data_IF_202480297569
#
_entry.id   IF_202480297569
#
_cell.length_a   1.000
_cell.length_b   1.000
_cell.length_c   1.000
_cell.angle_alpha   90.00
_cell.angle_beta   90.00
_cell.angle_gamma   90.00
#
_symmetry.space_group_name_H-M   'P 1'
#
loop_
_entity.id
_entity.type
_entity.pdbx_description
1 polymer ?
#
# COMPACT_ATOMS: atom_id res chain seq x y z
N UNK A 1 -7.74 7.30 1.83
CA UNK A 1 -7.94 7.45 3.14
C UNK A 1 -9.53 7.55 3.12
N UNK A 2 -10.54 6.81 3.46
CA UNK A 2 -11.86 6.68 3.47
C UNK A 2 -12.28 7.23 4.75
N UNK A 3 -12.09 7.68 6.06
CA UNK A 3 -11.95 8.16 7.26
C UNK A 3 -11.85 10.26 6.91
N UNK A 4 -12.77 10.74 7.06
CA UNK A 4 -12.56 12.19 6.42
C UNK A 4 -12.72 12.87 7.90
N UNK A 5 -12.61 12.71 9.14
CA UNK A 5 -13.12 13.24 10.46
C UNK A 5 -11.61 12.98 10.81
N UNK A 6 -11.63 13.96 12.17
CA UNK A 6 -9.79 13.89 13.28
C UNK A 6 -10.21 12.81 13.92
N UNK A 7 -9.21 11.94 13.61
CA UNK A 7 -9.27 10.71 14.79
C UNK A 7 -8.58 11.43 15.90
N UNK A 8 -9.62 10.94 17.38
CA UNK A 8 -9.29 11.45 18.33
C UNK A 8 -8.19 10.09 19.12
N UNK A 9 -7.82 10.72 20.38
CA UNK A 9 -6.88 10.04 20.50
C UNK A 9 -7.03 8.22 21.54
N UNK A 10 -8.54 8.52 21.63
CA UNK A 10 -8.97 7.09 22.29
C UNK A 10 -9.50 6.65 21.01
N UNK A 11 -10.22 6.81 19.45
CA UNK A 11 -10.17 5.88 18.54
C UNK A 11 -9.08 5.19 18.39
N UNK A 12 -7.94 5.67 18.29
CA UNK A 12 -6.39 5.56 17.73
C UNK A 12 -5.94 4.69 18.64
N UNK A 13 -6.53 4.56 20.01
CA UNK A 13 -6.04 3.82 20.93
C UNK A 13 -6.60 2.51 20.42
N UNK A 14 -7.97 2.38 20.48
CA UNK A 14 -8.68 1.30 20.89
C UNK A 14 -8.75 0.83 19.23
N UNK A 15 -8.27 1.57 17.68
CA UNK A 15 -8.02 0.80 16.97
C UNK A 15 -6.52 0.07 17.12
N UNK A 16 -5.44 0.46 17.22
CA UNK A 16 -4.73 -0.05 17.61
C UNK A 16 -4.06 -1.82 17.96
N UNK A 17 -5.04 -1.24 19.67
CA UNK A 17 -5.64 -2.56 20.21
C UNK A 17 -6.00 -3.80 19.72
N UNK A 18 -7.13 -3.09 18.72
CA UNK A 18 -7.65 -4.31 17.88
C UNK A 18 -6.85 -5.13 16.89
N UNK A 19 -5.79 -3.95 16.18
CA UNK A 19 -4.55 -4.68 14.78
C UNK A 19 -3.79 -5.18 15.83
N UNK A 20 -3.30 -5.11 16.75
CA UNK A 20 -2.34 -6.02 17.79
C UNK A 20 -2.75 -7.35 18.13
N UNK A 21 -4.02 -7.94 17.82
CA UNK A 21 -4.86 -8.78 18.28
C UNK A 21 -5.56 -9.54 16.73
N UNK A 22 -5.68 -8.96 15.76
CA UNK A 22 -5.59 -9.30 14.62
C UNK A 22 -4.54 -10.44 13.76
N UNK A 23 -4.57 -11.75 13.84
CA UNK A 23 -3.40 -12.37 12.79
C UNK A 23 -4.10 -12.36 11.14
N UNK A 24 -4.91 -11.67 11.09
CA UNK A 24 -5.19 -11.37 9.48
C UNK A 24 -4.56 -10.17 8.90
N UNK A 25 -3.60 -9.48 9.27
CA UNK A 25 -2.83 -7.88 9.23
C UNK A 25 -1.22 -7.98 10.32
N UNK A 26 -0.62 -7.15 9.45
CA UNK A 26 0.76 -6.88 9.69
C UNK A 26 1.03 -5.23 9.88
N UNK A 27 1.23 -4.63 10.40
CA UNK A 27 1.78 -3.33 10.57
C UNK A 27 2.80 -3.00 10.54
N UNK A 28 3.95 -2.03 9.68
CA UNK A 28 5.28 -1.94 9.86
C UNK A 28 5.59 -0.30 9.97
N UNK A 29 6.91 0.16 10.89
CA UNK A 29 6.78 1.62 10.67
C UNK A 29 7.77 1.34 9.37
N UNK A 30 8.08 2.11 8.93
CA UNK A 30 9.32 2.18 7.85
C UNK A 30 9.83 3.58 8.41
N UNK A 31 11.31 2.97 8.11
CA UNK A 31 12.50 4.17 8.78
C UNK A 31 13.29 4.94 8.06
N UNK A 32 13.53 5.21 7.85
CA UNK A 32 14.67 5.88 7.16
C UNK A 32 15.84 6.72 8.05
N UNK A 33 17.39 6.06 8.22
CA UNK A 33 18.46 6.77 9.14
C UNK A 33 17.67 6.85 10.37
N UNK A 34 17.28 5.45 10.58
CA UNK A 34 16.73 5.77 11.74
C UNK A 34 15.51 6.17 12.59
N UNK A 35 15.06 7.28 11.60
CA UNK A 35 13.56 8.09 11.58
C UNK A 35 12.94 7.32 11.20
N UNK A 36 11.42 7.42 12.06
CA UNK A 36 9.91 7.13 11.61
C UNK A 36 9.70 7.74 10.47
N UNK A 37 9.53 7.40 9.29
CA UNK A 37 9.03 8.21 8.25
C UNK A 37 7.43 7.59 7.77
N UNK A 38 7.44 6.55 7.92
CA UNK A 38 5.89 6.30 7.48
C UNK A 38 5.33 5.03 8.08
N UNK A 39 3.93 4.63 7.34
CA UNK A 39 3.49 3.16 7.99
C UNK A 39 3.18 2.50 6.49
N UNK A 40 3.85 1.03 6.93
CA UNK A 40 3.18 0.22 5.77
C UNK A 40 1.88 -0.65 6.38
N UNK A 41 0.89 -1.25 6.03
CA UNK A 41 -0.12 -2.30 6.43
C UNK A 41 -0.49 -3.17 5.37
N UNK A 42 -0.09 -4.03 5.72
CA UNK A 42 -0.93 -5.50 5.36
C UNK A 42 -1.98 -5.88 5.49
N UNK A 43 -3.15 -5.71 5.00
CA UNK A 43 -4.64 -6.39 5.66
C UNK A 43 -5.17 -7.58 5.15
N UNK A 44 -6.21 -7.65 5.36
CA UNK A 44 -7.05 -9.19 4.89
C UNK A 44 -5.99 -10.09 4.14
N UNK A 45 -5.21 -10.75 5.06
CA UNK A 45 -4.21 -11.69 5.26
C UNK A 45 -4.84 -13.33 4.60
N UNK A 46 -5.23 -13.87 3.59
CA UNK A 46 -5.85 -15.03 3.12
C UNK A 46 -4.50 -15.72 2.86
N UNK A 47 -4.14 -16.55 4.14
CA UNK A 47 -3.16 -17.68 3.57
C UNK A 47 -4.11 -18.71 2.62
N UNK A 48 -4.59 -19.06 2.73
CA UNK A 48 -5.60 -20.28 1.83
C UNK A 48 -5.39 -19.97 0.29
N UNK A 49 -5.91 -18.90 0.12
CA UNK A 49 -6.04 -18.36 -1.19
C UNK A 49 -4.74 -17.51 -1.58
N UNK A 50 -4.15 -17.05 -0.70
CA UNK A 50 -2.82 -16.44 -1.10
C UNK A 50 -2.73 -15.14 -1.53
N UNK A 51 -3.69 -14.23 -0.81
CA UNK A 51 -4.24 -13.06 -1.44
C UNK A 51 -4.13 -12.10 -0.16
N UNK A 52 -3.83 -10.67 0.06
CA UNK A 52 -4.03 -9.79 0.58
C UNK A 52 -4.45 -8.50 -0.02
N UNK A 53 -4.83 -7.23 0.94
CA UNK A 53 -4.71 -6.20 0.66
C UNK A 53 -3.87 -5.22 1.28
N UNK A 54 -3.01 -4.35 0.90
CA UNK A 54 -2.16 -3.04 1.70
C UNK A 54 -2.38 -1.62 1.59
N UNK A 55 -2.05 -1.03 2.22
CA UNK A 55 -1.68 0.53 2.40
C UNK A 55 -0.53 1.26 2.96
N UNK A 56 0.21 2.27 2.33
CA UNK A 56 0.72 2.88 3.11
C UNK A 56 0.64 4.75 3.25
N UNK A 57 1.21 5.22 4.01
CA UNK A 57 1.44 6.67 4.08
C UNK A 57 3.02 6.79 4.39
N UNK A 58 3.34 8.36 4.33
CA UNK A 58 4.45 8.60 4.15
C UNK A 58 3.90 9.89 5.22
N UNK A 59 4.89 9.73 6.81
CA UNK A 59 4.67 11.44 7.54
C UNK A 59 5.02 12.11 7.79
N UNK A 60 6.05 12.21 6.50
CA UNK A 60 7.51 13.47 6.64
C UNK A 60 7.21 13.51 5.07
N UNK A 61 7.18 15.46 5.42
CA UNK A 61 6.47 15.97 4.62
C UNK A 61 8.03 16.69 3.26
N UNK A 62 9.43 15.98 3.96
CA UNK A 62 10.56 16.40 3.82
C UNK A 62 11.41 15.11 2.86
N UNK A 63 11.11 14.16 2.38
CA UNK A 63 11.55 13.02 2.05
C UNK A 63 11.67 13.23 0.26
N UNK A 64 12.78 12.83 -0.41
CA UNK A 64 12.99 12.79 -1.26
C UNK A 64 12.19 12.03 -2.03
N UNK A 65 12.45 12.15 -3.62
CA UNK A 65 11.23 11.78 -4.72
C UNK A 65 11.12 10.00 -4.80
N UNK A 66 12.19 9.63 -4.43
CA UNK A 66 12.59 7.90 -4.02
C UNK A 66 12.01 6.88 -2.91
N UNK A 67 11.68 7.69 -2.19
CA UNK A 67 11.07 7.26 -0.54
C UNK A 67 9.96 6.18 -0.46
N UNK A 68 8.59 6.80 -1.41
CA UNK A 68 7.87 6.09 -1.89
C UNK A 68 7.97 4.72 -2.26
N UNK A 69 8.63 4.82 -3.58
CA UNK A 69 9.13 3.61 -4.61
C UNK A 69 9.54 2.96 -3.61
N UNK A 70 11.02 3.06 -2.93
CA UNK A 70 11.71 2.14 -1.81
C UNK A 70 10.28 1.29 -0.76
N UNK A 71 9.87 2.29 -0.08
CA UNK A 71 8.55 1.48 0.76
C UNK A 71 7.68 0.75 -0.32
N UNK A 72 7.36 0.75 -1.36
CA UNK A 72 6.29 -0.23 -1.91
C UNK A 72 7.39 -1.46 -2.61
N UNK A 73 8.33 -1.14 -2.52
CA UNK A 73 9.27 -2.18 -3.33
C UNK A 73 9.64 -3.18 -1.93
N UNK A 74 9.66 -2.79 -0.73
CA UNK A 74 10.02 -3.29 0.60
C UNK A 74 8.62 -3.72 1.32
N UNK A 75 7.48 -2.97 0.83
CA UNK A 75 6.05 -4.17 1.53
C UNK A 75 6.04 -5.10 0.38
N UNK A 76 5.88 -4.71 -0.87
CA UNK A 76 5.68 -5.96 -1.74
C UNK A 76 6.63 -7.53 -1.75
N UNK A 77 8.03 -6.57 -1.24
CA UNK A 77 9.00 -8.08 -0.86
C UNK A 77 8.60 -8.84 0.17
N UNK A 78 7.99 -8.04 1.52
CA UNK A 78 7.87 -8.64 2.46
C UNK A 78 6.24 -9.49 2.28
N UNK A 79 5.44 -9.41 1.39
CA UNK A 79 4.02 -9.85 0.85
C UNK A 79 4.70 -10.47 0.12
N UNK A 80 5.63 -11.11 -0.58
CA UNK A 80 6.21 -12.28 -1.32
C UNK A 80 6.96 -13.19 -0.66
N UNK A 81 7.55 -12.45 -0.18
CA UNK A 81 8.66 -13.12 0.62
C UNK A 81 8.60 -14.20 1.92
N UNK A 82 7.57 -13.47 2.81
CA UNK A 82 7.42 -14.08 3.97
C UNK A 82 5.61 -14.40 4.28
N UNK A 83 5.24 -13.74 3.40
CA UNK A 83 3.15 -13.85 3.31
C UNK A 83 3.18 -15.07 2.43
N UNK A 84 4.28 -14.82 1.69
CA UNK A 84 3.94 -16.15 0.54
C UNK A 84 2.63 -15.87 -0.34
N UNK A 85 2.30 -14.34 -0.31
CA UNK A 85 1.08 -14.11 -1.19
C UNK A 85 1.33 -14.13 -2.86
N UNK A 86 0.48 -14.81 -3.40
CA UNK A 86 0.52 -14.74 -4.66
C UNK A 86 -0.49 -13.74 -5.72
N UNK A 87 -1.57 -12.87 -5.00
CA UNK A 87 -2.29 -11.46 -5.58
C UNK A 87 -2.26 -10.95 -4.55
N UNK A 88 -1.89 -9.67 -4.51
CA UNK A 88 -2.04 -8.27 -3.70
C UNK A 88 -3.23 -7.40 -4.40
N UNK A 89 -3.94 -7.20 -4.00
CA UNK A 89 -4.82 -5.82 -4.14
C UNK A 89 -5.36 -4.71 -3.44
N UNK A 90 -5.86 -3.64 -4.25
CA UNK A 90 -5.91 -2.74 -3.94
C UNK A 90 -6.78 -1.32 -4.37
N UNK A 91 -7.82 -1.05 -3.30
CA UNK A 91 -8.46 0.33 -3.79
C UNK A 91 -7.88 1.62 -3.98
N UNK A 92 -8.03 2.27 -5.17
CA UNK A 92 -7.44 3.56 -5.10
C UNK A 92 -8.55 4.39 -5.16
N UNK A 93 -9.26 5.60 -4.75
CA UNK A 93 -10.07 6.73 -5.33
C UNK A 93 -9.53 7.42 -6.76
N UNK A 94 -10.31 7.63 -7.77
CA UNK A 94 -9.88 7.37 -9.33
C UNK A 94 -9.16 8.89 -9.06
N UNK A 95 -9.85 10.25 -8.14
CA UNK A 95 -8.98 11.12 -8.25
C UNK A 95 -7.36 10.89 -8.05
N UNK A 96 -6.97 10.07 -7.57
CA UNK A 96 -5.74 9.88 -6.85
C UNK A 96 -4.83 9.11 -8.05
N UNK A 97 -4.54 9.78 -9.31
CA UNK A 97 -4.26 9.53 -10.51
C UNK A 97 -2.64 9.03 -10.55
N UNK A 98 -1.93 10.27 -9.60
CA UNK A 98 -0.47 10.16 -9.26
C UNK A 98 -0.30 8.39 -8.71
N UNK A 99 -1.07 8.09 -7.66
CA UNK A 99 -1.00 6.79 -7.06
C UNK A 99 -1.61 5.77 -8.43
N UNK A 100 -2.61 5.75 -8.81
CA UNK A 100 -2.95 4.78 -10.01
C UNK A 100 -1.58 4.65 -10.79
N UNK A 101 -1.49 5.75 -11.35
CA UNK A 101 0.23 6.08 -12.28
C UNK A 101 1.20 5.24 -11.82
N UNK A 102 1.43 5.13 -10.38
CA UNK A 102 2.79 4.45 -9.77
C UNK A 102 2.07 2.90 -9.59
N UNK A 103 1.32 2.93 -8.89
CA UNK A 103 0.27 1.44 -9.48
C UNK A 103 0.67 0.18 -10.75
N UNK A 104 0.49 1.23 -12.15
CA UNK A 104 0.84 0.68 -12.59
C UNK A 104 1.86 0.54 -13.06
N UNK A 105 3.23 1.21 -13.37
CA UNK A 105 4.66 0.86 -12.77
C UNK A 105 4.74 -0.33 -12.12
N UNK A 106 4.71 -0.79 -11.07
CA UNK A 106 4.60 -1.52 -10.07
C UNK A 106 3.53 -3.34 -10.63
N UNK A 107 3.31 -2.67 -12.07
CA UNK A 107 2.32 -3.83 -12.97
C UNK A 107 1.09 -3.98 -12.01
N UNK A 108 0.57 -3.70 -11.20
CA UNK A 108 -1.26 -3.36 -10.67
C UNK A 108 -1.31 -3.83 -12.29
N UNK A 109 -2.78 -4.31 -12.53
CA UNK A 109 -4.10 -4.46 -13.52
C UNK A 109 -5.54 -3.94 -12.77
N UNK A 110 -5.77 -3.07 -13.88
CA UNK A 110 -7.40 -2.98 -13.27
C UNK A 110 -8.04 -4.29 -13.29
N UNK A 111 -9.09 -4.24 -11.92
CA UNK A 111 -9.23 -5.69 -12.10
C UNK A 111 -11.69 -5.44 -12.36
N UNK A 112 -11.51 -3.99 -11.91
CA UNK A 112 -12.71 -3.36 -11.56
C UNK A 112 -12.72 -1.92 -11.05
N UNK A 113 -13.99 -1.19 -11.49
CA UNK A 113 -14.23 -0.14 -11.16
C UNK A 113 -15.68 0.19 -10.20
N UNK A 114 -15.58 0.48 -9.19
CA UNK A 114 -16.85 0.72 -8.29
C UNK A 114 -17.72 2.18 -8.44
N UNK A 115 -18.69 2.12 -8.98
CA UNK A 115 -19.21 3.39 -9.90
C UNK A 115 -19.76 3.82 -8.57
N UNK A 116 -19.46 5.57 -7.93
CA UNK A 116 -19.89 6.44 -7.26
C UNK A 116 -19.46 5.78 -5.61
N UNK A 117 -18.54 4.76 -5.85
CA UNK A 117 -18.48 4.12 -4.38
C UNK A 117 -18.30 4.94 -3.11
N UNK A 118 -17.97 6.60 -2.83
CA UNK A 118 -17.88 6.83 -2.25
C UNK A 118 -17.47 8.18 -2.07
N UNK A 119 -18.40 8.71 -0.97
CA UNK A 119 -18.79 10.03 -0.94
C UNK A 119 -17.83 11.29 -0.44
N UNK A 120 -17.91 11.83 -1.26
CA UNK A 120 -16.71 12.88 -0.60
C UNK A 120 -17.05 14.59 -0.83
N UNK A 121 -17.91 15.13 0.45
CA UNK A 121 -18.81 15.91 0.54
C UNK A 121 -19.81 16.09 -0.55
N UNK A 122 -20.05 16.73 -0.80
CA UNK A 122 -21.07 16.70 -2.28
C UNK A 122 -21.59 15.49 -3.49
N UNK A 123 -19.62 14.99 -3.53
CA UNK A 123 -19.84 14.39 -4.64
C UNK A 123 -19.47 12.73 -4.32
N UNK A 124 -19.77 12.05 -5.26
CA UNK A 124 -19.58 10.64 -5.53
C UNK A 124 -18.62 10.73 -6.14
N UNK A 125 -17.72 9.66 -5.94
CA UNK A 125 -15.90 9.51 -6.47
C UNK A 125 -16.06 7.82 -6.66
N UNK A 126 -15.73 7.63 -8.04
CA UNK A 126 -15.58 5.77 -8.69
C UNK A 126 -13.75 5.49 -7.57
N UNK A 127 -14.22 4.39 -7.07
CA UNK A 127 -13.01 3.50 -6.70
C UNK A 127 -12.42 2.79 -7.73
N UNK A 128 -11.27 2.34 -7.87
CA UNK A 128 -10.42 1.34 -9.23
C UNK A 128 -9.74 0.74 -7.79
N UNK A 129 -10.50 -0.54 -8.57
CA UNK A 129 -9.64 -1.97 -7.72
C UNK A 129 -8.74 -2.23 -8.96
N UNK A 130 -7.47 -2.78 -8.21
CA UNK A 130 -6.10 -2.98 -8.82
C UNK A 130 -5.57 -4.33 -8.33
N UNK A 131 -5.29 -5.21 -9.18
CA UNK A 131 -4.53 -6.41 -8.33
C UNK A 131 -2.89 -6.41 -9.28
N UNK A 132 -2.19 -6.55 -8.33
CA UNK A 132 -0.86 -7.55 -8.93
C UNK A 132 -0.58 -8.94 -8.45
N UNK A 133 0.08 -9.69 -9.47
CA UNK A 133 -0.27 -11.08 -9.53
C UNK A 133 1.56 -11.25 -9.46
N UNK A 134 1.84 -11.60 -8.12
CA UNK A 134 3.34 -12.20 -7.86
C UNK A 134 4.11 -12.96 -8.30
N UNK A 135 3.87 -13.28 -9.31
CA UNK A 135 4.86 -14.73 -9.96
C UNK A 135 5.99 -14.35 -10.91
N UNK A 136 5.73 -12.75 -11.33
CA UNK A 136 6.52 -12.12 -12.12
C UNK A 136 7.19 -11.00 -11.23
N UNK A 137 7.31 -11.07 -10.02
CA UNK A 137 7.81 -9.36 -8.86
C UNK A 137 9.27 -9.17 -9.26
N UNK A 138 10.24 -10.60 -9.09
CA UNK A 138 11.25 -10.17 -8.99
C UNK A 138 12.03 -9.76 -10.46
N UNK A 139 11.63 -9.78 -11.41
CA UNK A 139 11.71 -9.41 -12.67
C UNK A 139 10.88 -7.37 -12.61
N UNK A 140 9.73 -7.56 -12.21
CA UNK A 140 9.23 -6.25 -12.11
C UNK A 140 10.19 -5.36 -11.13
N UNK A 141 10.30 -5.78 -10.16
CA UNK A 141 11.05 -5.30 -9.07
C UNK A 141 12.85 -4.60 -9.68
N UNK A 142 13.13 -5.55 -10.01
CA UNK A 142 14.58 -5.10 -10.68
C UNK A 142 14.59 -3.96 -12.08
N UNK A 143 13.61 -4.36 -12.88
CA UNK A 143 13.05 -2.82 -13.46
C UNK A 143 12.57 -1.39 -12.78
N UNK A 144 12.14 -1.66 -11.74
CA UNK A 144 11.64 -0.46 -10.95
C UNK A 144 13.10 0.05 -10.35
N UNK A 145 13.41 -0.83 -9.86
CA UNK A 145 15.17 -0.41 -8.96
C UNK A 145 16.02 0.43 -10.35
N UNK A 146 15.97 -0.38 -11.78
CA UNK A 146 16.83 0.86 -12.64
C UNK A 146 16.19 1.91 -12.79
N UNK A 147 15.06 1.09 -13.40
CA UNK A 147 14.02 3.45 -13.71
C UNK A 147 14.09 4.19 -12.58
N UNK A 148 14.04 3.85 -11.55
CA UNK A 148 14.17 5.03 -10.60
C UNK A 148 15.61 4.95 -10.05
N UNK A 149 16.50 4.72 -10.58
CA UNK A 149 17.89 4.78 -9.87
C UNK A 149 18.02 4.47 -8.79
N UNK A 150 17.75 3.14 -8.38
CA UNK A 150 17.96 2.90 -6.55
C UNK A 150 19.08 2.21 -6.35
N UNK A 151 20.21 1.67 -7.40
CA UNK A 151 20.82 0.76 -6.84
C UNK A 151 21.98 1.62 -5.67
N UNK A 152 21.87 2.41 -5.25
CA UNK A 152 22.41 2.97 -3.91
C UNK A 152 21.95 3.08 -2.98
N UNK A 153 20.45 2.79 -2.24
CA UNK A 153 19.57 2.89 -1.49
C UNK A 153 19.08 1.70 -1.44
N UNK A 154 19.22 0.45 -1.83
CA UNK A 154 18.58 -0.69 -1.14
C UNK A 154 19.72 -1.84 -0.49
#
# INVERSE_FOLDING_TARGET
MLTDHIITSKEHREWYQSICKDACCEWLIAEFRSSPIGVVSITDIKKMDGTCTWGMYIGENMLNSGIGVLMEIHAIDRMVEYHKIRKIWGETLESNKRLILMHKRFGFKEEGVFKKHVCRGDKYEDVIRTALFTHNWEAIRNEIVRTFRLDNNI
#
